data_IF_823830422096
#
_entry.id   IF_823830422096
#
_cell.length_a   1.000
_cell.length_b   1.000
_cell.length_c   1.000
_cell.angle_alpha   90.00
_cell.angle_beta   90.00
_cell.angle_gamma   90.00
#
_symmetry.space_group_name_H-M   'P 1'
#
loop_
_entity.id
_entity.type
_entity.pdbx_description
1 polymer ?
#
# COMPACT_ATOMS: atom_id res chain seq x y z
N UNK A 1 47.54 5.90 52.92
CA UNK A 1 48.59 5.85 51.83
C UNK A 1 48.28 6.40 51.02
N UNK A 2 49.24 7.33 50.66
CA UNK A 2 49.25 8.15 49.03
C UNK A 2 50.72 7.74 48.71
N UNK A 3 50.86 7.39 46.87
CA UNK A 3 51.83 7.59 46.26
C UNK A 3 51.40 8.15 45.21
N UNK A 4 52.91 8.20 44.62
CA UNK A 4 52.43 9.33 43.68
C UNK A 4 53.00 9.63 42.49
N UNK A 5 52.64 10.35 41.47
CA UNK A 5 53.61 10.80 39.87
C UNK A 5 54.44 10.26 39.52
N UNK A 6 54.01 10.29 37.43
CA UNK A 6 55.61 10.48 37.08
C UNK A 6 54.43 11.33 35.64
N UNK A 7 55.61 12.43 35.20
CA UNK A 7 55.27 13.67 33.80
C UNK A 7 55.86 12.71 33.23
N UNK A 8 55.56 14.05 31.79
CA UNK A 8 56.03 13.94 30.43
C UNK A 8 56.63 15.01 30.53
N UNK A 9 58.04 15.19 30.01
CA UNK A 9 58.83 16.20 29.58
C UNK A 9 59.50 15.51 28.21
N UNK A 10 60.63 16.96 27.49
CA UNK A 10 59.93 17.90 26.61
C UNK A 10 60.49 18.32 25.22
N UNK A 11 60.27 18.82 24.46
CA UNK A 11 61.71 19.33 23.56
C UNK A 11 61.63 19.39 22.30
N UNK A 12 61.88 19.45 20.85
CA UNK A 12 61.97 20.69 20.46
C UNK A 12 61.52 20.99 18.49
N UNK A 13 61.13 22.57 18.86
CA UNK A 13 60.79 22.63 17.06
C UNK A 13 62.26 22.98 16.07
N UNK A 14 62.39 23.16 14.73
CA UNK A 14 62.05 24.50 14.19
C UNK A 14 61.38 24.46 12.46
N UNK A 15 60.40 25.46 12.09
CA UNK A 15 60.53 26.60 11.06
C UNK A 15 60.70 25.93 9.68
N UNK A 16 60.16 26.69 8.74
CA UNK A 16 60.71 27.80 8.02
C UNK A 16 59.65 27.91 6.58
N UNK A 17 58.93 29.22 6.82
CA UNK A 17 59.46 30.50 5.97
C UNK A 17 58.31 30.72 4.55
N UNK A 18 57.99 32.00 4.18
CA UNK A 18 56.65 32.56 3.21
C UNK A 18 56.90 33.14 2.10
N UNK A 19 55.84 33.16 0.98
CA UNK A 19 55.20 33.73 0.14
C UNK A 19 56.25 33.75 -1.40
N UNK A 20 55.59 33.53 -2.88
CA UNK A 20 54.91 34.63 -3.11
C UNK A 20 53.92 34.45 -3.98
N UNK A 21 53.23 35.91 -4.62
CA UNK A 21 52.65 36.44 -5.39
C UNK A 21 51.88 35.41 -6.34
N UNK A 22 50.69 35.65 -7.28
CA UNK A 22 49.89 36.39 -8.35
C UNK A 22 49.02 35.63 -8.56
N UNK A 23 47.94 36.78 -8.41
CA UNK A 23 46.79 37.17 -9.44
C UNK A 23 46.87 37.65 -10.69
N UNK A 24 45.92 37.28 -12.15
CA UNK A 24 45.49 38.08 -12.57
C UNK A 24 44.64 37.22 -13.35
N UNK A 25 43.17 37.83 -13.48
CA UNK A 25 42.68 38.18 -14.95
C UNK A 25 41.75 36.93 -15.41
N UNK A 26 40.65 37.68 -15.22
CA UNK A 26 38.94 36.93 -15.90
C UNK A 26 39.59 36.66 -17.33
N UNK A 27 38.93 35.45 -17.92
CA UNK A 27 38.46 35.30 -19.25
C UNK A 27 36.49 35.01 -19.29
N UNK A 28 36.41 35.70 -19.90
CA UNK A 28 34.73 35.92 -20.23
C UNK A 28 34.58 34.19 -21.46
N UNK A 29 33.27 33.63 -20.93
CA UNK A 29 33.09 32.68 -21.70
C UNK A 29 31.76 32.93 -22.79
N UNK A 30 31.63 32.80 -23.29
CA UNK A 30 30.73 33.28 -24.74
C UNK A 30 29.38 33.37 -24.45
N UNK A 31 28.20 33.82 -24.43
CA UNK A 31 26.85 34.29 -24.40
C UNK A 31 26.13 33.55 -25.36
N UNK A 32 25.95 31.69 -25.42
CA UNK A 32 25.17 31.37 -26.47
C UNK A 32 24.23 31.43 -26.25
N UNK A 33 23.47 32.29 -26.75
CA UNK A 33 22.21 32.70 -27.60
C UNK A 33 21.46 31.07 -27.81
N UNK A 34 20.89 30.37 -27.17
CA UNK A 34 19.93 29.24 -27.23
C UNK A 34 18.57 30.06 -27.74
N UNK A 35 18.05 29.70 -28.78
CA UNK A 35 16.40 30.09 -29.05
C UNK A 35 15.07 29.33 -27.92
N UNK A 36 14.38 29.62 -28.34
CA UNK A 36 13.47 29.63 -27.40
C UNK A 36 13.27 27.69 -27.76
N UNK A 37 13.49 27.00 -26.95
CA UNK A 37 13.25 25.49 -27.34
C UNK A 37 11.63 25.25 -26.47
N UNK A 38 10.86 25.12 -27.00
CA UNK A 38 9.52 25.07 -27.07
C UNK A 38 9.44 23.54 -26.06
N UNK A 39 9.58 23.91 -24.78
CA UNK A 39 9.19 22.75 -23.75
C UNK A 39 8.28 21.93 -24.51
N UNK A 40 8.77 20.49 -24.68
CA UNK A 40 7.70 19.51 -24.24
C UNK A 40 7.19 19.23 -23.17
N UNK A 41 5.71 19.38 -22.94
CA UNK A 41 5.11 19.51 -21.42
C UNK A 41 5.58 17.92 -20.84
N UNK A 42 5.44 18.45 -19.17
CA UNK A 42 6.41 17.54 -18.51
C UNK A 42 5.30 16.21 -18.34
N UNK A 43 6.16 15.33 -18.35
CA UNK A 43 6.10 14.05 -18.79
C UNK A 43 5.65 13.14 -17.05
N UNK A 44 5.25 13.79 -16.19
CA UNK A 44 5.03 13.77 -14.88
C UNK A 44 3.24 13.43 -14.92
N UNK A 45 2.71 13.71 -15.78
CA UNK A 45 1.12 13.15 -15.86
C UNK A 45 0.74 11.65 -16.31
N UNK A 46 2.14 11.49 -17.00
CA UNK A 46 1.87 9.85 -17.49
C UNK A 46 2.06 8.85 -16.38
N UNK A 47 2.56 9.31 -15.06
CA UNK A 47 3.00 8.17 -14.19
C UNK A 47 1.40 8.11 -13.36
N UNK A 48 0.38 9.14 -13.36
CA UNK A 48 -0.33 9.45 -12.47
C UNK A 48 -1.99 8.49 -13.19
N UNK A 49 -1.96 7.77 -14.65
CA UNK A 49 -2.52 7.38 -15.48
C UNK A 49 -2.22 6.51 -15.74
N UNK A 50 -1.24 5.67 -14.98
CA UNK A 50 -1.04 4.00 -15.02
C UNK A 50 -2.45 3.34 -14.46
N UNK A 51 -3.30 3.49 -14.33
CA UNK A 51 -4.54 2.59 -14.26
C UNK A 51 -3.95 1.38 -15.00
N UNK A 52 -3.60 0.71 -13.77
CA UNK A 52 -3.31 -1.02 -14.28
C UNK A 52 -4.01 -1.30 -14.88
N UNK A 53 -3.42 -1.95 -16.06
CA UNK A 53 -4.42 -2.40 -17.31
C UNK A 53 -4.26 -3.75 -16.59
N UNK A 54 -5.30 -4.46 -15.84
CA UNK A 54 -5.62 -5.81 -15.69
C UNK A 54 -6.40 -6.50 -16.82
N UNK A 55 -5.57 -7.34 -17.22
CA UNK A 55 -6.81 -7.52 -18.49
C UNK A 55 -8.03 -7.98 -17.65
N UNK A 56 -9.59 -7.58 -18.06
CA UNK A 56 -10.44 -8.02 -18.76
C UNK A 56 -11.32 -9.08 -17.61
N UNK A 57 -11.13 -9.46 -16.14
CA UNK A 57 -11.57 -10.03 -15.57
C UNK A 57 -12.64 -9.55 -14.75
N UNK A 58 -12.35 -8.40 -14.91
CA UNK A 58 -13.71 -7.00 -14.14
C UNK A 58 -15.01 -7.59 -15.52
N UNK A 59 -14.85 -7.94 -16.28
CA UNK A 59 -15.78 -7.94 -17.03
C UNK A 59 -16.99 -9.05 -16.92
N UNK A 60 -16.58 -9.52 -16.28
CA UNK A 60 -17.29 -10.78 -15.63
C UNK A 60 -18.09 -10.51 -13.75
N UNK A 61 -17.85 -9.47 -13.53
CA UNK A 61 -18.11 -9.20 -11.91
C UNK A 61 -19.56 -8.35 -12.62
N UNK A 62 -20.86 -8.83 -12.12
CA UNK A 62 -22.30 -8.31 -11.93
C UNK A 62 -22.26 -6.90 -11.61
N UNK A 63 -22.49 -5.79 -12.41
CA UNK A 63 -22.75 -4.59 -12.38
C UNK A 63 -24.33 -4.85 -10.96
N UNK A 64 -23.86 -4.30 -10.26
CA UNK A 64 -25.22 -3.64 -9.25
C UNK A 64 -26.09 -2.86 -9.39
N UNK A 65 -27.34 -2.81 -8.79
CA UNK A 65 -28.48 -1.27 -8.95
C UNK A 65 -27.61 -0.03 -8.55
N UNK A 66 -26.69 0.15 -8.28
CA UNK A 66 -26.21 1.72 -8.33
C UNK A 66 -25.05 1.54 -8.85
N UNK A 67 -25.00 0.49 -10.01
CA UNK A 67 -23.91 0.96 -10.70
C UNK A 67 -22.45 0.67 -10.83
N UNK A 68 -22.20 0.01 -9.26
CA UNK A 68 -21.08 -0.77 -8.83
C UNK A 68 -21.52 -2.04 -9.08
N UNK A 69 -19.79 -2.29 -9.51
CA UNK A 69 -19.16 -3.97 -9.17
C UNK A 69 -19.94 -4.96 -8.01
N UNK A 70 -20.74 -5.73 -8.28
CA UNK A 70 -21.34 -6.33 -7.25
C UNK A 70 -20.43 -7.80 -7.12
N UNK A 71 -19.41 -8.32 -5.92
CA UNK A 71 -19.34 -9.18 -5.49
C UNK A 71 -20.03 -10.12 -4.68
N UNK A 72 -20.07 -11.45 -4.95
CA UNK A 72 -20.42 -12.31 -3.98
C UNK A 72 -20.34 -13.29 -3.50
N UNK A 73 -20.27 -13.72 -2.01
CA UNK A 73 -19.06 -14.29 -0.96
C UNK A 73 -19.78 -15.01 -0.55
N UNK A 74 -19.72 -16.33 -0.46
CA UNK A 74 -19.80 -17.19 0.98
C UNK A 74 -18.58 -17.26 1.92
N UNK A 75 -19.48 -17.19 3.24
CA UNK A 75 -18.36 -17.42 4.17
C UNK A 75 -19.03 -18.82 4.62
N UNK A 76 -17.86 -20.14 4.50
CA UNK A 76 -17.88 -21.44 4.95
C UNK A 76 -17.28 -21.30 6.28
N UNK A 77 -16.86 -22.29 6.83
CA UNK A 77 -16.00 -22.81 7.71
C UNK A 77 -14.57 -22.95 7.29
N UNK A 78 -14.81 -24.03 6.17
CA UNK A 78 -13.35 -24.27 5.69
C UNK A 78 -13.18 -23.63 4.24
N UNK A 79 -13.80 -22.42 3.67
CA UNK A 79 -13.15 -21.66 2.29
C UNK A 79 -12.18 -20.58 2.94
N UNK A 80 -11.55 -20.60 1.84
CA UNK A 80 -10.30 -19.48 1.93
C UNK A 80 -10.58 -18.25 2.02
N UNK A 81 -12.33 -17.60 1.84
CA UNK A 81 -12.92 -16.63 2.04
C UNK A 81 -12.87 -16.21 3.39
N UNK A 82 -12.61 -15.24 4.12
CA UNK A 82 -12.58 -14.51 5.31
C UNK A 82 -12.13 -13.37 6.09
N UNK A 83 -12.55 -12.61 6.40
CA UNK A 83 -12.50 -11.84 7.69
C UNK A 83 -10.76 -11.38 7.73
N UNK A 84 -10.58 -10.06 7.82
CA UNK A 84 -8.93 -9.78 8.32
C UNK A 84 -9.34 -8.49 8.77
N UNK A 85 -8.21 -7.87 9.47
CA UNK A 85 -8.25 -6.71 10.43
C UNK A 85 -6.82 -6.72 10.24
N UNK A 86 -6.46 -4.98 10.37
CA UNK A 86 -5.06 -4.53 10.74
C UNK A 86 -4.75 -4.68 12.28
N UNK A 87 -3.02 -4.92 12.53
CA UNK A 87 -2.66 -5.31 13.73
C UNK A 87 -2.99 -4.45 14.64
N UNK A 88 -3.69 -2.88 14.45
CA UNK A 88 -3.79 -1.77 15.59
C UNK A 88 -5.40 -2.00 16.31
N UNK A 89 -6.27 -2.24 15.51
CA UNK A 89 -7.49 -1.94 15.20
C UNK A 89 -8.50 -2.63 15.27
N UNK A 90 -9.89 -2.82 15.45
CA UNK A 90 -10.98 -3.81 15.29
C UNK A 90 -11.37 -4.20 13.85
N UNK A 91 -11.83 -4.68 13.85
CA UNK A 91 -12.51 -4.72 12.20
C UNK A 91 -13.03 -3.89 11.93
N UNK A 92 -13.96 -3.01 12.55
CA UNK A 92 -13.94 -1.50 12.34
C UNK A 92 -13.63 -0.45 11.63
N UNK A 93 -12.31 -0.87 12.19
CA UNK A 93 -11.24 0.13 11.63
C UNK A 93 -9.99 -0.26 10.84
N UNK A 94 -10.18 -0.09 9.77
CA UNK A 94 -9.59 -0.48 8.48
C UNK A 94 -9.73 -2.45 8.39
N UNK A 95 -10.95 -2.56 8.69
CA UNK A 95 -11.24 -3.96 9.18
C UNK A 95 -11.53 -4.37 7.14
N UNK A 96 -11.69 -5.62 6.50
CA UNK A 96 -12.51 -5.95 5.61
C UNK A 96 -12.83 -7.32 5.20
N UNK A 97 -12.95 -7.85 4.60
CA UNK A 97 -12.94 -9.46 3.89
C UNK A 97 -11.84 -9.40 2.44
N UNK A 98 -11.28 -10.69 2.82
CA UNK A 98 -10.64 -11.55 1.85
C UNK A 98 -11.67 -12.35 1.19
N UNK A 99 -12.17 -12.14 -0.44
CA UNK A 99 -12.77 -12.78 -1.16
C UNK A 99 -12.04 -13.87 -1.87
N UNK A 100 -11.82 -15.10 -1.55
CA UNK A 100 -11.27 -15.99 -2.74
C UNK A 100 -12.01 -16.30 -3.61
N UNK A 101 -11.47 -15.59 -4.72
CA UNK A 101 -12.21 -15.84 -6.26
C UNK A 101 -11.24 -15.91 -6.94
N UNK A 102 -11.28 -16.06 -8.62
CA UNK A 102 -10.42 -15.76 -9.69
C UNK A 102 -10.92 -14.70 -10.36
N UNK A 103 -12.56 -14.14 -10.22
CA UNK A 103 -12.95 -13.28 -10.49
C UNK A 103 -12.49 -11.80 -9.77
N UNK A 104 -11.40 -11.17 -9.67
CA UNK A 104 -10.56 -9.94 -9.45
C UNK A 104 -10.66 -8.89 -9.51
N UNK A 105 -11.19 -7.84 -8.62
CA UNK A 105 -11.71 -6.55 -8.84
C UNK A 105 -10.03 -5.65 -9.29
N UNK A 106 -10.00 -4.82 -9.51
CA UNK A 106 -8.81 -3.55 -9.57
C UNK A 106 -8.71 -3.62 -8.50
N UNK A 107 -7.19 -3.13 -8.19
CA UNK A 107 -7.17 -2.14 -6.48
C UNK A 107 -7.50 -0.81 -6.55
N UNK A 108 -8.58 -0.06 -5.46
CA UNK A 108 -8.92 0.99 -5.70
C UNK A 108 -10.09 0.72 -5.89
N UNK A 109 -10.85 -0.31 -6.19
CA UNK A 109 -12.21 -0.07 -7.18
C UNK A 109 -13.16 -0.36 -5.85
N UNK A 110 -14.02 0.69 -6.06
CA UNK A 110 -15.33 0.69 -5.20
C UNK A 110 -16.72 -0.29 -5.69
N UNK A 111 -16.94 -1.42 -4.67
CA UNK A 111 -18.04 -2.38 -4.74
C UNK A 111 -19.20 -2.47 -4.01
N UNK A 112 -20.28 -3.31 -4.68
CA UNK A 112 -20.91 -3.65 -3.27
C UNK A 112 -20.48 -5.22 -3.01
N UNK A 113 -20.54 -5.50 -1.68
CA UNK A 113 -20.28 -7.04 -1.13
C UNK A 113 -21.66 -7.66 -0.51
N UNK A 114 -22.05 -8.99 -1.60
CA UNK A 114 -23.22 -9.27 -0.74
C UNK A 114 -22.54 -10.68 -0.19
N UNK A 115 -22.56 -10.73 0.93
CA UNK A 115 -21.56 -11.69 1.69
C UNK A 115 -23.11 -12.69 2.54
N UNK A 116 -22.75 -14.12 2.44
CA UNK A 116 -23.93 -14.92 2.52
C UNK A 116 -22.89 -15.91 3.81
N UNK A 117 -23.76 -15.48 4.82
CA UNK A 117 -23.26 -16.27 6.32
C UNK A 117 -23.82 -17.86 6.59
N UNK A 118 -22.97 -18.71 7.60
CA UNK A 118 -23.84 -19.76 7.56
C UNK A 118 -25.12 -19.76 8.36
N UNK A 119 -25.91 -20.57 7.86
CA UNK A 119 -27.54 -20.54 7.84
C UNK A 119 -28.35 -19.48 7.68
N UNK A 120 -28.42 -19.30 6.57
CA UNK A 120 -28.82 -18.43 5.26
C UNK A 120 -29.00 -17.03 5.81
N UNK A 121 -28.13 -16.68 6.83
CA UNK A 121 -27.89 -15.04 6.84
C UNK A 121 -27.33 -14.01 5.85
N UNK A 122 -27.85 -12.93 5.50
CA UNK A 122 -26.99 -12.31 3.96
C UNK A 122 -26.99 -10.72 4.63
N UNK A 123 -25.41 -10.52 4.57
CA UNK A 123 -24.88 -8.70 4.82
C UNK A 123 -24.80 -8.37 3.34
N UNK A 124 -25.42 -7.20 3.09
CA UNK A 124 -25.27 -6.49 2.07
C UNK A 124 -23.81 -4.71 2.70
N UNK A 125 -23.10 -4.51 1.98
CA UNK A 125 -22.27 -3.60 2.65
C UNK A 125 -21.20 -3.12 1.20
N UNK A 126 -20.85 -1.55 1.44
CA UNK A 126 -19.94 -1.39 0.33
C UNK A 126 -18.60 -1.49 1.08
N UNK A 127 -17.55 -1.76 0.17
CA UNK A 127 -16.31 -1.28 0.16
C UNK A 127 -15.61 -1.34 -0.92
N UNK A 128 -13.96 -0.80 -0.26
CA UNK A 128 -12.92 -0.65 -1.67
C UNK A 128 -12.16 -1.64 -1.57
N UNK A 129 -11.57 -2.02 -3.06
CA UNK A 129 -10.45 -3.34 -2.87
C UNK A 129 -9.15 -2.42 -2.32
N UNK A 130 -8.22 -2.99 -1.53
CA UNK A 130 -7.34 -2.85 -1.20
C UNK A 130 -6.09 -3.41 -1.50
N UNK A 131 -6.27 -4.47 -1.94
CA UNK A 131 -4.92 -5.52 -2.20
C UNK A 131 -5.44 -6.94 -2.96
N UNK A 132 -4.64 -7.23 -3.52
CA UNK A 132 -5.08 -8.73 -4.32
C UNK A 132 -4.33 -10.27 -3.87
N UNK A 133 -4.60 -11.22 -3.63
CA UNK A 133 -3.56 -12.67 -4.06
C UNK A 133 -3.73 -12.70 -5.33
N UNK A 134 -2.19 -13.32 -5.79
CA UNK A 134 -2.38 -13.52 -7.05
C UNK A 134 -2.48 -15.61 -6.65
N UNK A 135 -2.97 -16.25 -7.55
CA UNK A 135 -2.24 -17.83 -7.57
C UNK A 135 -0.91 -18.11 -7.70
N UNK A 136 -0.47 -18.65 -6.19
CA UNK A 136 0.39 -19.25 -6.46
C UNK A 136 1.19 -20.24 -7.45
N UNK A 137 2.07 -20.37 -7.78
CA UNK A 137 2.77 -20.97 -8.94
C UNK A 137 2.47 -22.21 -8.70
N UNK A 138 2.52 -23.21 -6.91
CA UNK A 138 1.82 -24.25 -6.92
C UNK A 138 0.95 -24.36 -6.18
N UNK A 139 -0.12 -23.10 -7.12
CA UNK A 139 -1.60 -23.72 -6.15
C UNK A 139 -2.08 -23.94 -5.13
N UNK A 140 -1.20 -23.49 -4.35
CA UNK A 140 -1.55 -23.77 -2.79
C UNK A 140 -2.40 -22.95 -2.26
N UNK A 141 -2.27 -21.97 -2.78
CA UNK A 141 -3.71 -20.68 -1.98
C UNK A 141 -4.44 -19.82 -3.03
N UNK A 142 -5.73 -20.45 -2.74
CA UNK A 142 -6.71 -19.30 -3.61
C UNK A 142 -6.48 -18.01 -4.13
N UNK A 143 -6.73 -17.52 -5.22
CA UNK A 143 -6.17 -15.77 -5.33
C UNK A 143 -7.68 -15.74 -4.49
N UNK A 144 -7.10 -14.17 -4.67
CA UNK A 144 -8.85 -13.52 -4.97
C UNK A 144 -8.10 -11.97 -4.23
N UNK A 145 -8.96 -11.49 -3.48
CA UNK A 145 -8.94 -9.92 -2.82
C UNK A 145 -9.52 -9.74 -1.44
N UNK A 146 -8.50 -8.45 -0.87
CA UNK A 146 -9.06 -8.24 0.21
C UNK A 146 -9.93 -6.52 -0.12
N UNK A 147 -11.24 -6.79 0.63
CA UNK A 147 -11.94 -5.53 0.51
C UNK A 147 -12.34 -5.18 1.65
N UNK A 148 -11.51 -3.49 2.20
CA UNK A 148 -11.91 -2.85 3.45
C UNK A 148 -13.32 -2.46 3.28
N UNK A 149 -13.99 -2.25 4.60
CA UNK A 149 -15.59 -2.62 4.33
C UNK A 149 -15.23 -1.04 4.68
N UNK A 150 -16.15 -0.41 3.98
CA UNK A 150 -16.25 1.33 4.01
C UNK A 150 -17.25 2.12 4.60
N UNK A 151 -18.80 1.26 3.89
CA UNK A 151 -19.94 1.67 4.57
C UNK A 151 -20.58 0.22 5.25
N UNK A 152 -20.98 0.21 5.77
CA UNK A 152 -22.33 -1.08 6.58
C UNK A 152 -23.62 -0.80 7.67
N UNK A 153 -24.36 -1.26 7.39
CA UNK A 153 -25.25 -1.22 8.54
C UNK A 153 -24.68 -1.66 10.07
N UNK A 154 -25.72 -1.26 10.88
CA UNK A 154 -25.16 -1.49 12.16
C UNK A 154 -25.89 -2.92 12.43
N UNK A 155 -26.61 -3.39 11.83
CA UNK A 155 -27.26 -5.12 11.70
C UNK A 155 -25.95 -5.69 11.12
N UNK A 156 -25.43 -5.39 10.10
CA UNK A 156 -24.29 -5.90 9.63
C UNK A 156 -23.02 -6.20 10.06
N UNK A 157 -22.75 -5.21 11.08
CA UNK A 157 -21.73 -4.88 12.27
C UNK A 157 -22.11 -6.17 13.20
N UNK A 158 -23.40 -6.37 13.40
CA UNK A 158 -23.54 -7.27 14.66
C UNK A 158 -23.79 -8.31 14.01
N UNK A 159 -23.63 -9.23 12.81
CA UNK A 159 -23.55 -10.49 12.37
C UNK A 159 -22.04 -10.42 11.69
N UNK A 160 -21.40 -9.71 11.71
CA UNK A 160 -19.71 -9.77 11.30
C UNK A 160 -19.42 -9.69 12.99
N UNK A 161 -19.23 -9.34 14.02
CA UNK A 161 -19.23 -9.10 15.02
C UNK A 161 -19.23 -10.47 15.40
N UNK A 162 -20.19 -11.72 15.60
CA UNK A 162 -20.84 -12.32 15.81
C UNK A 162 -19.82 -14.00 15.43
N UNK A 163 -19.52 -13.48 13.59
CA UNK A 163 -18.70 -14.03 13.31
C UNK A 163 -17.86 -14.37 13.54
N UNK A 164 -16.66 -13.55 13.57
CA UNK A 164 -15.12 -13.20 14.01
C UNK A 164 -15.25 -13.75 15.63
N UNK A 165 -16.06 -13.67 16.37
CA UNK A 165 -16.08 -14.58 17.91
C UNK A 165 -16.02 -15.97 17.67
N UNK A 166 -16.20 -16.28 16.49
CA UNK A 166 -16.27 -17.51 16.41
C UNK A 166 -14.92 -18.36 15.66
N UNK A 167 -14.66 -17.85 14.53
CA UNK A 167 -13.67 -17.65 13.47
C UNK A 167 -12.47 -16.70 13.45
N UNK A 168 -11.30 -17.06 14.06
CA UNK A 168 -10.10 -15.88 13.82
C UNK A 168 -9.91 -14.99 13.12
N UNK A 169 -9.78 -14.05 12.86
CA UNK A 169 -9.86 -13.00 11.58
C UNK A 169 -8.62 -13.02 11.16
N UNK A 170 -7.94 -12.88 9.99
CA UNK A 170 -6.35 -12.73 9.55
C UNK A 170 -6.31 -11.64 9.49
N UNK A 171 -4.79 -11.24 10.30
CA UNK A 171 -4.06 -10.20 10.88
C UNK A 171 -3.60 -9.92 8.89
N UNK A 172 -3.80 -8.71 8.58
CA UNK A 172 -3.28 -8.35 7.37
C UNK A 172 -2.65 -6.89 7.47
N UNK A 173 -1.50 -6.63 7.11
CA UNK A 173 -0.90 -5.36 6.82
C UNK A 173 -1.59 -4.72 5.94
N UNK A 174 -2.48 -3.59 5.88
CA UNK A 174 -2.78 -2.96 4.71
C UNK A 174 -2.70 -1.34 4.56
#
# INVERSE_FOLDING_TARGET
MTQPVAQPLPLTTPAAQPMPLTQPAAQAVPLVQSAPQKAPPPQAEQRARQATVFPETAAKVPIGPQGLPRVEAELEAFSDTNFYTNFVGDIRDHGGIFVATYAVLAVNTRCQVALKFPGEYLAEFHGVVKWRREPAADQSSMPGMGIEITDASADVWALIHRFIQKREPIIQDV
#
